data_IF_835271688519
#
_entry.id   IF_835271688519
#
_cell.length_a   1.000
_cell.length_b   1.000
_cell.length_c   1.000
_cell.angle_alpha   90.00
_cell.angle_beta   90.00
_cell.angle_gamma   90.00
#
_symmetry.space_group_name_H-M   'P 1'
#
loop_
_entity.id
_entity.type
_entity.pdbx_description
1 polymer ?
#
# COMPACT_ATOMS: atom_id res chain seq x y z
N UNK A 1 4.77 -30.67 27.93
CA UNK A 1 5.07 -29.97 26.22
C UNK A 1 4.88 -28.40 26.77
N UNK A 2 6.03 -27.62 26.53
CA UNK A 2 5.16 -26.13 26.06
C UNK A 2 4.46 -25.87 24.89
N UNK A 3 3.45 -25.76 24.58
CA UNK A 3 2.53 -24.90 23.43
C UNK A 3 3.18 -24.04 23.20
N UNK A 4 3.89 -24.17 21.51
CA UNK A 4 4.00 -23.17 21.28
C UNK A 4 3.40 -21.83 21.17
N UNK A 5 3.71 -20.42 20.90
CA UNK A 5 3.02 -18.90 21.69
C UNK A 5 2.05 -19.42 20.25
N UNK A 6 2.56 -19.56 18.95
CA UNK A 6 2.06 -19.90 17.71
C UNK A 6 0.08 -20.77 18.48
N UNK A 7 0.21 -22.03 18.80
CA UNK A 7 -1.05 -22.13 19.25
C UNK A 7 -1.59 -22.07 20.42
N UNK A 8 -1.75 -20.76 20.26
CA UNK A 8 -2.74 -20.11 21.29
C UNK A 8 -3.92 -19.59 20.62
N UNK A 9 -4.86 -19.19 21.11
CA UNK A 9 -6.20 -18.18 20.94
C UNK A 9 -5.61 -17.13 20.02
N UNK A 10 -4.33 -16.65 19.90
CA UNK A 10 -4.13 -15.75 19.12
C UNK A 10 -3.77 -15.81 17.40
N UNK A 11 -3.79 -17.30 17.65
CA UNK A 11 -3.27 -17.81 15.71
C UNK A 11 -4.85 -17.22 14.99
N UNK A 12 -6.06 -16.75 15.41
CA UNK A 12 -7.13 -16.50 15.06
C UNK A 12 -7.05 -14.88 14.43
N UNK A 13 -5.58 -14.18 14.92
CA UNK A 13 -5.09 -13.23 14.09
C UNK A 13 -4.73 -13.06 13.06
N UNK A 14 -3.35 -14.15 12.80
CA UNK A 14 -2.64 -15.37 11.63
C UNK A 14 -3.58 -15.72 10.24
N UNK A 15 -4.61 -16.62 11.09
CA UNK A 15 -5.46 -16.77 10.31
C UNK A 15 -6.41 -16.25 9.62
N UNK A 16 -7.25 -14.96 10.43
CA UNK A 16 -7.85 -13.81 10.22
C UNK A 16 -7.44 -12.64 8.88
N UNK A 17 -5.81 -12.67 9.14
CA UNK A 17 -5.25 -12.24 8.53
C UNK A 17 -4.99 -12.41 7.32
N UNK A 18 -4.75 -13.90 7.10
CA UNK A 18 -4.52 -14.62 5.95
C UNK A 18 -6.01 -14.52 5.55
N UNK A 19 -7.37 -14.63 5.50
CA UNK A 19 -8.52 -14.49 5.24
C UNK A 19 -8.84 -13.53 4.26
N UNK A 20 -8.60 -12.24 5.56
CA UNK A 20 -8.40 -11.04 4.61
C UNK A 20 -7.14 -10.60 3.34
N UNK A 21 -6.25 -10.90 3.73
CA UNK A 21 -5.29 -10.90 2.51
C UNK A 21 -5.90 -11.28 1.10
N UNK A 22 -6.15 -12.54 1.54
CA UNK A 22 -6.91 -13.12 0.15
C UNK A 22 -7.70 -12.64 -0.44
N UNK A 23 -9.03 -12.33 0.24
CA UNK A 23 -10.75 -11.30 0.04
C UNK A 23 -10.17 -10.33 -0.31
N UNK A 24 -9.09 -9.40 0.10
CA UNK A 24 -8.86 -7.97 -0.45
C UNK A 24 -7.98 -8.44 -2.13
N UNK A 25 -7.33 -9.47 -2.04
CA UNK A 25 -6.59 -9.45 -3.33
C UNK A 25 -7.07 -10.02 -4.37
N UNK A 26 -8.53 -10.74 -3.98
CA UNK A 26 -9.33 -11.18 -4.95
C UNK A 26 -10.16 -10.06 -5.44
N UNK A 27 -10.81 -9.24 -4.40
CA UNK A 27 -11.45 -7.77 -4.74
C UNK A 27 -10.89 -6.91 -5.54
N UNK A 28 -9.41 -6.81 -5.24
CA UNK A 28 -8.36 -6.04 -5.74
C UNK A 28 -8.70 -6.56 -7.54
N UNK A 29 -8.40 -7.49 -7.74
CA UNK A 29 -8.75 -8.24 -9.15
C UNK A 29 -9.37 -8.31 -10.04
N UNK A 30 -11.09 -7.93 -9.41
CA UNK A 30 -12.33 -7.34 -9.51
C UNK A 30 -11.75 -6.35 -10.34
N UNK A 31 -11.24 -5.46 -9.98
CA UNK A 31 -11.50 -3.96 -10.39
C UNK A 31 -11.11 -3.41 -11.73
N UNK A 32 -11.54 -2.53 -12.12
CA UNK A 32 -10.77 -2.35 -13.57
C UNK A 32 -9.85 -1.49 -13.42
N UNK A 33 -8.82 -1.66 -13.98
CA UNK A 33 -7.26 -1.07 -14.10
C UNK A 33 -6.48 -2.17 -13.73
N UNK A 34 -6.92 -3.41 -12.76
CA UNK A 34 -6.07 -4.22 -12.08
C UNK A 34 -4.78 -4.66 -13.05
N UNK A 35 -3.42 -4.62 -12.38
CA UNK A 35 -2.42 -5.22 -13.40
C UNK A 35 -2.74 -7.03 -14.23
N UNK A 36 -2.46 -7.42 -14.94
CA UNK A 36 -2.67 -9.08 -15.52
C UNK A 36 -1.53 -9.67 -14.42
N UNK A 37 -0.67 -9.29 -14.84
CA UNK A 37 0.53 -10.23 -14.07
C UNK A 37 1.35 -9.59 -12.66
N UNK A 38 0.48 -9.79 -11.52
CA UNK A 38 0.54 -8.73 -10.61
C UNK A 38 1.92 -9.72 -10.20
N UNK A 39 2.25 -11.15 -10.45
CA UNK A 39 3.29 -11.42 -9.80
C UNK A 39 4.78 -11.05 -10.09
N UNK A 40 4.50 -10.14 -11.44
CA UNK A 40 6.09 -9.41 -11.57
C UNK A 40 6.10 -8.24 -11.44
N UNK A 41 5.19 -7.81 -9.93
CA UNK A 41 5.16 -6.53 -9.78
C UNK A 41 6.45 -6.12 -9.35
N UNK A 42 6.76 -7.07 -8.78
CA UNK A 42 8.36 -6.01 -8.04
C UNK A 42 9.81 -6.20 -8.88
N UNK A 43 9.65 -7.25 -10.45
CA UNK A 43 10.74 -7.01 -11.40
C UNK A 43 10.19 -5.65 -12.32
N UNK A 44 9.16 -5.88 -12.38
CA UNK A 44 8.93 -4.36 -13.02
C UNK A 44 8.56 -3.20 -12.78
N UNK A 45 9.02 -3.07 -11.34
CA UNK A 45 8.78 -1.70 -10.71
C UNK A 45 10.36 -1.43 -10.63
N UNK A 46 12.11 -2.87 -10.38
CA UNK A 46 12.84 -2.51 -10.35
C UNK A 46 13.30 -1.77 -11.84
N UNK A 47 12.96 -3.07 -12.84
CA UNK A 47 12.88 -2.43 -14.23
C UNK A 47 12.92 -1.29 -14.67
N UNK A 48 11.64 -0.74 -14.38
CA UNK A 48 11.17 0.87 -14.66
C UNK A 48 11.77 1.90 -13.50
N UNK A 49 11.85 1.75 -12.56
CA UNK A 49 12.64 2.50 -11.89
C UNK A 49 14.39 2.72 -12.29
N UNK A 50 14.75 2.02 -12.63
CA UNK A 50 16.17 2.17 -12.71
C UNK A 50 15.94 2.85 -14.69
N UNK A 51 15.03 2.04 -15.26
CA UNK A 51 14.95 2.35 -17.13
C UNK A 51 14.82 4.66 -16.71
N UNK A 52 14.11 4.84 -15.79
CA UNK A 52 13.05 5.82 -15.98
C UNK A 52 14.43 6.95 -15.05
N UNK A 53 15.04 6.04 -13.94
CA UNK A 53 16.47 7.19 -13.66
C UNK A 53 17.31 7.09 -14.68
N UNK A 54 18.20 6.17 -15.33
CA UNK A 54 18.95 6.08 -16.08
C UNK A 54 18.67 7.33 -17.50
N UNK A 55 17.33 7.47 -17.72
CA UNK A 55 17.49 8.67 -18.73
C UNK A 55 16.93 9.98 -18.30
N UNK A 56 16.97 10.00 -16.45
CA UNK A 56 17.17 11.66 -16.27
C UNK A 56 15.83 12.42 -16.09
N UNK A 57 14.64 11.38 -17.12
CA UNK A 57 13.51 12.01 -17.01
C UNK A 57 12.66 12.50 -15.73
N UNK A 58 11.72 13.75 -16.01
CA UNK A 58 11.27 13.85 -14.75
C UNK A 58 10.96 13.06 -13.59
N UNK A 59 10.40 11.97 -13.84
CA UNK A 59 9.74 11.11 -13.60
C UNK A 59 10.74 10.48 -12.25
N UNK A 60 12.12 10.50 -12.80
CA UNK A 60 13.05 10.00 -12.29
C UNK A 60 12.93 10.48 -10.83
N UNK A 61 12.92 12.03 -10.51
CA UNK A 61 12.76 12.92 -9.06
C UNK A 61 11.45 12.29 -8.27
N UNK A 62 10.41 11.93 -8.93
CA UNK A 62 9.30 10.46 -8.02
C UNK A 62 9.82 9.64 -7.78
N UNK A 63 10.76 8.74 -8.28
CA UNK A 63 11.59 7.58 -8.06
C UNK A 63 12.43 8.16 -6.67
N UNK A 64 13.03 8.98 -6.99
CA UNK A 64 14.28 9.22 -5.84
C UNK A 64 13.39 9.98 -4.94
N UNK A 65 12.11 10.56 -5.14
CA UNK A 65 11.61 10.52 -3.66
C UNK A 65 11.06 9.68 -3.43
N UNK A 66 10.18 8.10 -3.84
CA UNK A 66 10.20 6.98 -3.17
C UNK A 66 10.63 6.15 -2.49
N UNK A 67 12.52 6.21 -3.08
CA UNK A 67 13.49 5.73 -2.67
C UNK A 67 13.64 6.12 -1.35
N UNK A 68 14.35 7.81 -0.92
CA UNK A 68 13.88 7.78 0.20
C UNK A 68 12.77 7.95 1.04
N UNK A 69 11.62 8.14 0.40
CA UNK A 69 10.56 8.06 1.51
C UNK A 69 10.78 6.68 2.15
N UNK A 70 11.22 5.49 1.37
CA UNK A 70 10.68 3.89 1.68
C UNK A 70 11.88 3.63 2.53
N UNK A 71 13.10 4.20 2.51
CA UNK A 71 14.37 4.50 3.64
C UNK A 71 14.19 5.22 4.74
N UNK A 72 13.41 6.06 4.70
CA UNK A 72 12.59 7.07 5.96
C UNK A 72 11.43 5.83 6.77
N UNK A 73 10.43 5.58 5.95
CA UNK A 73 9.92 4.43 6.65
C UNK A 73 10.25 4.03 7.49
N UNK A 74 11.05 2.51 6.34
CA UNK A 74 11.74 1.62 6.82
C UNK A 74 12.79 1.85 8.39
N UNK A 75 13.53 3.46 8.29
CA UNK A 75 14.76 3.61 9.66
C UNK A 75 13.51 3.77 10.98
N UNK A 76 12.01 4.27 10.03
CA UNK A 76 11.29 4.84 11.83
C UNK A 76 10.81 3.32 12.38
N UNK A 77 10.06 2.63 11.26
CA UNK A 77 10.18 0.88 11.96
C UNK A 77 11.31 0.84 12.97
N UNK A 78 12.43 0.31 12.51
CA UNK A 78 13.54 -0.21 13.12
C UNK A 78 13.67 0.99 14.28
N UNK A 79 13.96 1.96 14.44
CA UNK A 79 14.01 3.13 15.41
C UNK A 79 13.14 2.94 16.31
N UNK A 80 11.71 2.81 15.93
CA UNK A 80 10.39 2.38 16.58
C UNK A 80 10.54 0.79 17.54
N UNK A 81 10.94 0.05 16.75
CA UNK A 81 11.29 -1.14 17.70
C UNK A 81 12.29 -0.95 18.46
N UNK A 82 13.67 -0.45 18.08
CA UNK A 82 15.42 -0.76 18.71
C UNK A 82 15.05 0.49 19.28
N UNK A 83 14.87 1.34 19.46
CA UNK A 83 14.31 2.39 20.83
C UNK A 83 13.26 2.57 21.58
N UNK A 84 12.63 2.07 21.34
CA UNK A 84 11.22 1.36 22.28
C UNK A 84 10.02 2.40 21.87
N UNK A 85 10.38 3.25 21.13
CA UNK A 85 9.24 4.30 20.99
C UNK A 85 7.88 3.76 20.69
N UNK A 86 7.50 2.78 20.40
CA UNK A 86 6.18 2.11 19.84
C UNK A 86 5.39 1.84 21.38
N UNK A 87 6.57 1.71 22.47
CA UNK A 87 5.88 1.60 23.91
C UNK A 87 5.57 2.87 24.68
N UNK A 88 6.49 4.01 23.68
CA UNK A 88 6.96 5.35 24.40
C UNK A 88 5.98 6.51 23.73
N UNK A 89 5.48 6.12 22.84
CA UNK A 89 4.93 6.98 22.11
C UNK A 89 3.84 6.54 21.30
N UNK A 90 2.49 6.78 21.00
CA UNK A 90 1.36 6.38 20.94
C UNK A 90 0.53 6.46 19.41
N UNK A 91 1.08 7.38 18.90
CA UNK A 91 0.79 7.94 17.39
C UNK A 91 2.04 7.60 16.26
N UNK A 92 3.07 6.92 17.02
CA UNK A 92 4.08 6.28 16.03
C UNK A 92 3.96 5.12 15.14
N UNK A 93 2.97 4.43 15.59
CA UNK A 93 2.81 3.40 14.70
C UNK A 93 1.93 3.55 14.26
N UNK A 94 0.44 4.30 14.21
CA UNK A 94 -0.51 5.18 12.97
C UNK A 94 0.41 5.78 12.30
N UNK A 95 1.34 6.89 12.68
CA UNK A 95 2.02 7.18 11.71
C UNK A 95 2.63 6.47 10.41
N UNK A 96 3.69 5.01 10.83
CA UNK A 96 4.48 4.24 10.22
C UNK A 96 3.64 3.87 9.15
N UNK A 97 2.41 2.80 10.09
CA UNK A 97 1.33 2.64 9.41
C UNK A 97 0.78 2.92 8.11
N UNK A 98 0.43 4.66 8.44
CA UNK A 98 -0.17 5.02 7.53
C UNK A 98 0.67 6.02 6.05
N UNK A 99 1.92 6.11 6.78
CA UNK A 99 3.10 6.36 5.36
C UNK A 99 3.87 5.14 4.57
N UNK A 100 3.50 3.90 5.17
CA UNK A 100 4.01 2.87 4.47
C UNK A 100 2.80 2.20 3.63
N UNK A 101 1.43 2.27 3.97
CA UNK A 101 0.14 2.36 2.74
C UNK A 101 0.61 3.60 2.21
N UNK A 102 1.08 5.07 2.10
CA UNK A 102 1.31 5.72 1.20
C UNK A 102 1.88 5.53 0.32
N UNK A 103 2.92 5.23 0.89
CA UNK A 103 4.53 4.34 -0.41
C UNK A 103 4.10 3.53 -1.20
N UNK A 104 3.64 2.59 -0.84
CA UNK A 104 3.32 0.99 -1.33
C UNK A 104 2.18 1.52 -2.39
N UNK A 105 0.99 2.57 -2.39
CA UNK A 105 -0.14 3.16 -2.95
C UNK A 105 0.76 3.80 -4.35
N UNK A 106 1.64 4.76 -3.60
CA UNK A 106 2.41 5.54 -4.80
C UNK A 106 3.34 4.32 -5.76
N UNK A 107 4.13 3.39 -5.38
CA UNK A 107 4.46 2.44 -5.73
C UNK A 107 3.97 1.77 -6.97
N UNK A 108 2.59 1.55 -6.12
CA UNK A 108 1.66 0.49 -7.50
C UNK A 108 1.19 1.24 -8.20
N UNK A 109 1.06 2.68 -8.27
CA UNK A 109 -0.09 3.50 -9.46
C UNK A 109 1.42 3.90 -10.41
N UNK A 110 2.68 4.16 -9.82
CA UNK A 110 4.07 4.81 -10.68
C UNK A 110 4.48 3.22 -11.49
N UNK A 111 4.36 2.15 -10.75
CA UNK A 111 4.74 1.01 -11.42
C UNK A 111 4.04 0.71 -12.81
N UNK A 112 2.36 0.90 -12.69
CA UNK A 112 1.81 0.50 -13.04
C UNK A 112 0.83 1.63 -13.98
N UNK A 113 1.70 2.63 -14.19
CA UNK A 113 1.04 4.25 -14.35
C UNK A 113 0.18 3.99 -16.36
N UNK A 114 0.90 2.99 -17.23
CA UNK A 114 0.35 2.94 -18.24
C UNK A 114 -1.06 2.21 -18.49
N UNK A 115 -1.10 1.39 -17.05
CA UNK A 115 -3.02 0.74 -17.15
C UNK A 115 -3.40 1.69 -16.44
N UNK A 116 -2.96 2.34 -15.82
CA UNK A 116 -3.86 3.78 -14.60
C UNK A 116 -3.93 4.25 -15.72
N UNK A 117 -3.48 4.53 -17.07
CA UNK A 117 -3.82 5.94 -17.75
C UNK A 117 -4.98 4.94 -19.29
N UNK A 118 -4.29 3.95 -19.34
CA UNK A 118 -4.89 3.28 -20.21
C UNK A 118 -6.85 3.10 -19.73
N UNK A 119 -6.81 2.89 -18.86
CA UNK A 119 -7.94 2.29 -17.76
C UNK A 119 -8.96 3.36 -17.27
N UNK A 120 -7.81 4.55 -17.05
CA UNK A 120 -8.93 5.54 -15.83
C UNK A 120 -8.96 5.42 -15.06
N UNK A 121 -8.31 4.19 -14.16
CA UNK A 121 -8.97 3.92 -12.60
C UNK A 121 -7.32 3.89 -12.24
N UNK A 122 -7.77 3.97 -10.63
CA UNK A 122 -6.77 3.52 -9.85
C UNK A 122 -7.44 2.79 -8.30
N UNK A 123 -8.38 2.34 -8.12
CA UNK A 123 -9.31 2.32 -7.18
C UNK A 123 -9.17 0.88 -7.05
N UNK A 124 -8.71 0.02 -7.81
CA UNK A 124 -7.89 -1.58 -7.66
C UNK A 124 -6.77 -1.14 -5.74
N UNK A 125 -6.50 0.26 -6.12
CA UNK A 125 -4.76 0.02 -5.35
C UNK A 125 -5.62 -0.25 -3.90
N UNK A 126 -6.64 0.45 -3.25
CA UNK A 126 -7.08 0.51 -2.47
C UNK A 126 -7.36 -0.90 -1.70
N UNK A 127 -7.91 -1.65 -2.10
CA UNK A 127 -8.22 -3.20 -1.49
C UNK A 127 -6.74 -4.19 -1.58
N UNK A 128 -5.76 -3.68 -2.57
CA UNK A 128 -4.49 -4.59 -2.51
C UNK A 128 -3.30 -4.31 -1.26
N UNK A 129 -3.83 -2.31 -0.66
CA UNK A 129 -2.87 -1.79 0.43
C UNK A 129 -3.03 -2.72 1.62
N UNK A 130 -5.27 -3.22 1.27
CA UNK A 130 -5.26 -3.97 2.68
C UNK A 130 -5.09 -5.08 2.63
N UNK A 131 -5.06 -5.86 1.45
CA UNK A 131 -4.01 -7.48 1.22
C UNK A 131 -2.49 -7.25 1.62
N UNK A 132 -1.93 -6.14 1.00
CA UNK A 132 -0.33 -6.09 1.81
C UNK A 132 -0.61 -6.08 3.18
N UNK A 133 -1.23 -5.30 3.46
CA UNK A 133 -1.08 -4.88 5.41
C UNK A 133 -1.51 -5.88 5.75
N UNK A 134 -2.41 -6.66 5.58
CA UNK A 134 -2.75 -8.23 6.34
C UNK A 134 -2.11 -9.60 5.66
N UNK A 135 -1.04 -8.93 4.58
CA UNK A 135 0.04 -10.20 4.56
C UNK A 135 0.87 -9.47 5.54
N UNK A 136 1.35 -8.39 5.85
CA UNK A 136 2.22 -8.02 7.08
C UNK A 136 1.99 -8.79 8.45
N UNK A 137 0.40 -8.29 8.49
CA UNK A 137 0.13 -9.20 9.55
C UNK A 137 0.49 -10.66 10.21
N UNK A 138 0.36 -11.20 9.08
CA UNK A 138 0.83 -12.68 9.04
C UNK A 138 2.36 -12.90 8.88
N UNK A 139 3.30 -11.91 8.24
CA UNK A 139 4.49 -12.07 8.76
C UNK A 139 4.87 -11.57 10.32
N UNK A 140 4.07 -10.70 11.15
CA UNK A 140 4.30 -10.57 12.39
C UNK A 140 3.62 -11.25 12.96
N UNK A 141 3.07 -12.35 12.98
CA UNK A 141 2.49 -13.36 13.36
C UNK A 141 3.38 -14.53 13.40
N UNK A 142 4.42 -15.08 12.17
CA UNK A 142 4.93 -15.67 12.28
C UNK A 142 6.44 -15.75 12.68
N UNK A 143 6.87 -13.88 12.50
CA UNK A 143 8.36 -14.32 13.06
C UNK A 143 8.70 -13.15 13.79
N UNK A 144 7.58 -12.36 14.40
CA UNK A 144 7.46 -10.96 15.45
C UNK A 144 7.28 -12.43 16.81
N UNK A 145 8.14 -12.02 18.18
CA UNK A 145 7.65 -12.25 19.47
C UNK A 145 7.03 -11.27 20.20
N UNK A 146 6.94 -9.87 20.08
CA UNK A 146 6.33 -9.08 20.74
C UNK A 146 5.06 -9.14 21.03
N UNK A 147 4.16 -9.89 20.12
CA UNK A 147 2.96 -10.33 20.39
C UNK A 147 2.65 -11.22 21.53
N UNK A 148 3.79 -12.29 21.80
CA UNK A 148 3.65 -13.43 22.33
C UNK A 148 2.69 -13.11 23.81
N UNK A 149 3.30 -11.82 24.73
CA UNK A 149 2.70 -11.06 25.88
C UNK A 149 1.76 -10.47 26.04
N UNK A 150 0.94 -10.18 24.82
CA UNK A 150 -0.25 -9.19 24.47
C UNK A 150 -1.51 -10.25 24.85
N UNK A 151 -2.46 -9.82 25.49
CA UNK A 151 -3.91 -10.19 25.48
C UNK A 151 -4.68 -10.37 24.11
N UNK A 152 -4.89 -11.34 23.40
CA UNK A 152 -5.84 -10.80 22.54
C UNK A 152 -7.00 -9.82 22.16
N UNK A 153 -7.23 -9.85 23.13
CA UNK A 153 -7.66 -7.78 22.75
C UNK A 153 -7.08 -7.18 22.31
N UNK A 154 -5.67 -6.92 22.87
CA UNK A 154 -4.57 -6.05 22.22
C UNK A 154 -4.23 -5.99 20.94
N UNK A 155 -3.95 -7.42 20.60
CA UNK A 155 -3.39 -7.50 19.04
C UNK A 155 -4.27 -7.83 18.10
N UNK A 156 -6.04 -7.63 18.07
CA UNK A 156 -6.66 -7.50 17.77
C UNK A 156 -7.01 -6.32 17.41
N UNK A 157 -6.91 -5.40 18.15
CA UNK A 157 -6.74 -3.86 18.08
C UNK A 157 -6.07 -3.09 17.42
N UNK A 158 -4.59 -4.31 17.37
CA UNK A 158 -3.86 -3.24 16.86
C UNK A 158 -3.85 -3.94 15.20
N UNK A 159 -3.68 -5.24 15.06
CA UNK A 159 -4.25 -5.67 13.28
C UNK A 159 -4.88 -4.71 12.83
N UNK A 160 -6.36 -4.35 13.63
CA UNK A 160 -7.57 -3.78 12.97
C UNK A 160 -7.09 -2.02 12.80
N UNK A 161 -6.54 -1.52 13.76
CA UNK A 161 -5.53 -0.37 13.86
C UNK A 161 -4.89 -0.01 12.48
N UNK A 162 -3.86 -1.40 11.98
CA UNK A 162 -2.55 -0.85 11.58
C UNK A 162 -2.86 -1.25 10.26
N UNK A 163 -3.96 -2.40 9.82
CA UNK A 163 -5.18 -2.35 8.49
C UNK A 163 -5.63 -0.86 8.06
N UNK A 164 -6.50 -0.62 9.54
CA UNK A 164 -7.39 1.15 8.71
C UNK A 164 -5.82 2.31 8.62
N UNK A 165 -4.75 2.09 8.98
CA UNK A 165 -3.94 3.55 8.50
C UNK A 165 -2.84 3.29 7.45
N UNK A 166 -2.87 1.80 6.87
CA UNK A 166 -2.01 1.17 6.51
C UNK A 166 -3.25 1.96 5.23
N UNK A 167 -4.59 1.19 4.84
CA UNK A 167 -5.62 1.61 4.32
C UNK A 167 -5.44 3.44 3.93
N UNK A 168 -5.73 3.94 4.79
CA UNK A 168 -5.91 5.61 5.24
C UNK A 168 -4.86 6.41 4.18
N UNK A 169 -3.87 5.68 4.43
CA UNK A 169 -2.80 6.42 3.62
C UNK A 169 -2.11 6.13 2.19
N UNK A 170 -2.96 4.71 2.05
CA UNK A 170 -2.83 4.35 0.34
C UNK A 170 -4.09 5.03 -0.04
N UNK A 171 -5.26 5.17 0.34
CA UNK A 171 -6.55 5.80 -0.33
C UNK A 171 -6.25 7.54 -0.42
N UNK A 172 -5.10 7.96 0.32
CA UNK A 172 -5.00 9.16 0.28
C UNK A 172 -4.43 9.42 -1.04
N UNK A 173 -3.14 8.69 -1.54
CA UNK A 173 -2.74 8.78 -3.05
C UNK A 173 -3.72 8.36 -3.78
N UNK A 174 -4.49 7.44 -3.98
CA UNK A 174 -5.19 7.15 -4.23
C UNK A 174 -6.56 7.90 -4.83
N UNK A 175 -7.02 8.85 -3.99
CA UNK A 175 -8.31 9.94 -4.30
C UNK A 175 -6.93 10.87 -4.81
N UNK A 176 -5.82 11.11 -4.68
CA UNK A 176 -4.83 12.39 -5.66
C UNK A 176 -4.68 11.88 -6.91
N UNK A 177 -4.57 10.46 -7.48
CA UNK A 177 -4.47 10.24 -8.52
C UNK A 177 -5.90 10.31 -9.56
N UNK A 178 -6.53 9.55 -8.97
CA UNK A 178 -8.37 10.08 -9.12
C UNK A 178 -8.95 11.19 -9.41
N UNK A 179 -8.07 12.05 -8.69
CA UNK A 179 -9.04 13.29 -9.02
C UNK A 179 -8.37 14.29 -10.12
N UNK A 180 -6.80 13.71 -10.06
CA UNK A 180 -5.87 14.28 -11.38
C UNK A 180 -6.56 13.33 -12.40
N UNK A 181 -6.84 12.30 -12.59
CA UNK A 181 -7.05 11.58 -13.88
C UNK A 181 -8.75 12.40 -14.43
N UNK A 182 -9.19 12.77 -13.19
CA UNK A 182 -10.77 13.26 -13.59
C UNK A 182 -10.39 14.51 -14.10
N UNK A 183 -9.97 14.97 -13.90
CA UNK A 183 -9.25 16.55 -14.00
C UNK A 183 -8.56 16.63 -15.36
N UNK A 184 -7.91 15.85 -15.81
CA UNK A 184 -7.21 14.87 -17.50
C UNK A 184 -8.58 14.97 -18.36
N UNK A 185 -9.54 14.65 -18.04
CA UNK A 185 -10.64 13.92 -19.02
C UNK A 185 -11.26 15.23 -19.38
N UNK A 186 -11.72 16.13 -18.48
CA UNK A 186 -12.40 17.63 -18.36
C UNK A 186 -12.35 18.38 -19.49
N UNK A 187 -11.08 18.72 -20.53
CA UNK A 187 -10.64 19.29 -21.47
C UNK A 187 -11.60 19.25 -22.82
N UNK A 188 -11.34 17.71 -23.13
CA UNK A 188 -11.98 17.38 -24.57
C UNK A 188 -13.49 17.45 -24.70
N UNK A 189 -14.00 17.69 -23.63
CA UNK A 189 -16.26 17.87 -24.11
C UNK A 189 -16.43 19.50 -24.59
N UNK A 190 -15.01 19.91 -24.09
CA UNK A 190 -15.48 21.48 -25.03
C UNK A 190 -15.11 22.33 -26.13
N UNK A 191 -14.53 21.27 -27.11
CA UNK A 191 -13.61 21.10 -28.28
C UNK A 191 -14.12 20.62 -29.51
N UNK A 192 -15.55 20.74 -29.62
CA UNK A 192 -16.22 20.52 -30.78
C UNK A 192 -17.63 21.52 -31.06
N UNK A 193 -17.01 22.37 -31.77
CA UNK A 193 -18.06 22.21 -33.02
C UNK A 193 -16.95 23.51 -33.52
N UNK A 194 -16.71 23.42 -34.69
CA UNK A 194 -16.06 23.84 -36.21
C UNK A 194 -17.69 24.55 -36.94
N UNK A 195 -18.09 25.74 -36.40
CA UNK A 195 -18.96 26.28 -37.26
C UNK A 195 -18.47 25.89 -38.97
N UNK A 196 -18.76 25.46 -39.57
CA UNK A 196 -19.16 25.38 -41.04
C UNK A 196 -20.80 25.59 -40.94
N UNK A 197 -20.54 26.69 -41.89
CA UNK A 197 -22.03 27.12 -42.19
C UNK A 197 -21.76 28.75 -42.40
N UNK A 198 -21.55 29.47 -43.43
CA UNK A 198 -22.44 30.13 -44.35
C UNK A 198 -22.26 31.62 -44.48
#
# INVERSE_FOLDING_TARGET
>A
MFALPHFSSRIVVGVGSSGIAVVGWLFARSIRGFPTDPHLWLPRLVVRSVADIRRLDRIAVVWMGLIAWSVIVTALHFAGLTLGIYSAISWWDLLTHSMSGFGIAALAVLTHRDRVAMYGSVWWVVPTIVAIGAGFEVYEFVFKAFWHEWTLQKYVVDTVVDLGMNTLGGTVVTSIVSSYLTALDRPQMGSKSPNHAE
#
